data_IF_636918387085
#
_entry.id   IF_636918387085
#
_cell.length_a   1.000
_cell.length_b   1.000
_cell.length_c   1.000
_cell.angle_alpha   90.00
_cell.angle_beta   90.00
_cell.angle_gamma   90.00
#
_symmetry.space_group_name_H-M   'P 1'
#
loop_
_entity.id
_entity.type
_entity.pdbx_description
1 polymer ?
#
# COMPACT_ATOMS: atom_id res chain seq x y z
N UNK A 1 6.36 -4.21 -12.07
CA UNK A 1 7.17 -5.12 -10.92
C UNK A 1 6.96 -6.56 -11.71
N UNK A 2 7.51 -7.46 -10.92
CA UNK A 2 7.76 -8.85 -11.53
C UNK A 2 6.83 -10.06 -10.82
N UNK A 3 6.50 -10.76 -11.70
CA UNK A 3 5.77 -12.38 -11.35
C UNK A 3 6.52 -12.31 -10.12
N UNK A 4 5.76 -12.70 -8.74
CA UNK A 4 7.09 -13.14 -7.30
C UNK A 4 6.17 -14.89 -6.66
N UNK A 5 6.49 -15.28 -6.44
CA UNK A 5 6.07 -16.15 -5.30
C UNK A 5 6.86 -16.37 -3.63
N UNK A 6 6.18 -16.33 -2.83
CA UNK A 6 6.29 -15.91 -1.40
C UNK A 6 5.79 -17.32 -0.04
N UNK A 7 6.30 -17.37 1.09
CA UNK A 7 5.62 -18.21 1.87
C UNK A 7 5.46 -17.38 2.85
N UNK A 8 3.95 -17.31 3.27
CA UNK A 8 3.75 -16.16 4.56
C UNK A 8 3.33 -16.84 5.67
N UNK A 9 3.87 -17.49 6.93
CA UNK A 9 2.65 -18.33 7.92
C UNK A 9 2.52 -19.64 7.23
N UNK A 10 3.45 -19.71 6.49
CA UNK A 10 2.72 -21.64 5.68
C UNK A 10 1.98 -21.23 4.49
N UNK A 11 1.69 -20.48 4.12
CA UNK A 11 1.00 -20.03 3.01
C UNK A 11 1.41 -19.17 2.02
N UNK A 12 0.73 -20.31 0.83
CA UNK A 12 1.81 -19.56 -1.04
C UNK A 12 1.25 -18.27 -1.19
N UNK A 13 1.59 -17.07 -1.33
CA UNK A 13 1.36 -16.17 -2.14
C UNK A 13 2.20 -16.07 -3.52
N UNK A 14 1.05 -16.48 -4.32
CA UNK A 14 1.56 -15.56 -6.38
C UNK A 14 1.13 -14.44 -6.33
N UNK A 15 1.93 -13.86 -7.32
CA UNK A 15 1.56 -12.86 -7.72
C UNK A 15 1.88 -12.45 -9.40
N UNK A 16 1.08 -12.43 -10.07
CA UNK A 16 1.24 -12.18 -11.52
C UNK A 16 1.11 -11.06 -12.14
N UNK A 17 1.93 -9.56 -12.61
CA UNK A 17 2.01 -8.55 -12.79
C UNK A 17 1.32 -7.92 -14.16
N UNK A 18 1.50 -9.08 -15.02
CA UNK A 18 0.87 -8.80 -16.19
C UNK A 18 -0.94 -8.68 -16.05
N UNK A 19 -1.47 -9.81 -15.64
CA UNK A 19 -3.02 -9.66 -14.94
C UNK A 19 -3.27 -8.97 -13.63
N UNK A 20 -2.35 -8.47 -12.93
CA UNK A 20 -2.64 -7.89 -11.95
C UNK A 20 -3.47 -8.96 -10.76
N UNK A 21 -2.77 -9.89 -10.56
CA UNK A 21 -3.50 -10.95 -9.77
C UNK A 21 -3.11 -11.21 -8.48
N UNK A 22 -3.38 -11.92 -7.41
CA UNK A 22 -3.08 -12.73 -6.20
C UNK A 22 -3.66 -13.85 -6.19
N UNK A 23 -2.50 -14.29 -6.01
CA UNK A 23 -3.43 -16.23 -5.48
C UNK A 23 -2.67 -16.79 -4.24
N UNK A 24 -3.10 -17.29 -3.41
CA UNK A 24 -3.28 -17.71 -2.03
C UNK A 24 -3.39 -19.11 -1.67
N UNK A 25 -2.27 -19.76 -1.54
CA UNK A 25 -2.63 -21.53 -1.92
C UNK A 25 -3.53 -22.22 -2.90
N UNK A 26 -3.77 -21.47 -4.22
CA UNK A 26 -3.91 -21.83 -5.17
C UNK A 26 -5.40 -20.76 -5.71
N UNK A 27 -5.60 -19.98 -4.45
CA UNK A 27 -7.21 -19.42 -4.82
C UNK A 27 -6.63 -17.79 -5.28
N UNK A 28 -7.75 -17.60 -6.26
CA UNK A 28 -7.24 -16.32 -6.76
C UNK A 28 -8.04 -15.13 -5.75
N UNK A 29 -7.58 -14.24 -4.94
CA UNK A 29 -8.25 -13.25 -4.15
C UNK A 29 -7.90 -12.02 -4.92
N UNK A 30 -9.13 -10.99 -4.36
CA UNK A 30 -8.84 -9.49 -4.55
C UNK A 30 -7.34 -8.94 -3.90
N UNK A 31 -6.95 -7.99 -4.52
CA UNK A 31 -6.05 -6.85 -3.98
C UNK A 31 -6.94 -6.03 -3.00
N UNK A 32 -6.06 -5.64 -2.60
CA UNK A 32 -6.94 -4.61 -0.75
C UNK A 32 -7.31 -3.66 -1.78
N UNK A 33 -6.49 -3.03 -2.73
CA UNK A 33 -6.91 -1.88 -4.09
C UNK A 33 -8.45 -2.07 -4.26
N UNK A 34 -8.90 -3.51 -4.81
CA UNK A 34 -9.89 -4.31 -5.35
C UNK A 34 -10.80 -4.16 -4.25
N UNK A 35 -10.53 -4.19 -3.33
CA UNK A 35 -11.62 -4.01 -1.95
C UNK A 35 -12.14 -2.87 -1.67
N UNK A 36 -11.09 -1.48 -1.70
CA UNK A 36 -11.33 -0.35 -1.82
C UNK A 36 -12.15 0.26 -3.07
N UNK A 37 -11.96 -0.56 -4.22
CA UNK A 37 -13.32 0.05 -5.24
C UNK A 37 -14.50 -0.18 -4.94
N UNK A 38 -14.88 -0.86 -4.28
CA UNK A 38 -16.43 -0.72 -4.01
C UNK A 38 -16.74 -0.14 -3.02
N UNK A 39 -16.09 0.91 -2.11
CA UNK A 39 -16.81 2.22 -1.82
C UNK A 39 -16.26 3.30 -2.72
N UNK A 40 -14.95 3.32 -2.80
CA UNK A 40 -14.28 4.91 -3.45
C UNK A 40 -14.52 4.73 -5.05
N UNK A 41 -14.67 3.75 -6.11
CA UNK A 41 -14.46 3.12 -7.34
C UNK A 41 -15.45 4.21 -8.13
N UNK A 42 -16.51 4.57 -7.25
CA UNK A 42 -17.32 5.90 -8.15
C UNK A 42 -16.39 7.65 -8.18
N UNK A 43 -15.24 7.99 -7.76
CA UNK A 43 -14.65 8.71 -7.36
C UNK A 43 -13.59 9.18 -8.62
N UNK A 44 -13.62 8.22 -9.67
CA UNK A 44 -12.79 8.23 -10.70
C UNK A 44 -13.42 8.07 -11.81
N UNK A 45 -15.22 8.07 -11.91
CA UNK A 45 -16.20 8.04 -12.83
C UNK A 45 -16.07 9.57 -13.70
N UNK A 46 -15.63 9.78 -15.19
CA UNK A 46 -15.59 10.74 -15.62
C UNK A 46 -13.98 11.12 -15.99
N UNK A 47 -13.19 10.86 -15.25
CA UNK A 47 -11.72 10.71 -15.90
C UNK A 47 -11.38 9.92 -16.91
N UNK A 48 -10.75 10.64 -17.60
CA UNK A 48 -10.58 9.28 -19.09
C UNK A 48 -8.98 8.34 -18.23
N UNK A 49 -9.52 7.23 -19.46
CA UNK A 49 -8.86 6.08 -19.10
C UNK A 49 -7.27 6.32 -19.48
N UNK A 50 -6.88 7.52 -20.29
CA UNK A 50 -5.43 8.29 -20.62
C UNK A 50 -5.00 8.77 -19.34
N UNK A 51 -5.56 9.48 -19.00
CA UNK A 51 -5.02 10.11 -17.85
C UNK A 51 -4.98 9.43 -16.50
N UNK A 52 -5.77 8.34 -16.62
CA UNK A 52 -6.02 7.14 -15.31
C UNK A 52 -4.23 6.56 -15.88
N UNK A 53 -4.12 5.97 -17.11
CA UNK A 53 -3.07 4.99 -17.44
C UNK A 53 -2.00 5.55 -17.33
N UNK A 54 -1.91 7.22 -17.69
CA UNK A 54 -0.88 7.90 -17.05
C UNK A 54 -0.29 7.95 -15.79
N UNK A 55 -1.48 8.56 -14.78
CA UNK A 55 -1.20 8.69 -13.53
C UNK A 55 -0.30 7.11 -13.07
N UNK A 56 -0.65 6.08 -13.22
CA UNK A 56 -0.49 4.30 -12.77
C UNK A 56 0.81 4.55 -12.99
N UNK A 57 1.11 4.83 -14.42
CA UNK A 57 2.66 4.67 -15.01
C UNK A 57 3.44 5.42 -14.20
N UNK A 58 3.58 6.70 -14.04
CA UNK A 58 4.04 7.90 -13.91
C UNK A 58 4.13 6.99 -11.52
N UNK A 59 3.17 6.66 -11.51
CA UNK A 59 3.29 5.69 -9.95
C UNK A 59 4.48 4.66 -9.51
N UNK A 60 3.93 3.66 -10.58
CA UNK A 60 4.84 2.52 -11.04
C UNK A 60 6.02 2.88 -11.01
N UNK A 61 6.52 4.35 -11.73
CA UNK A 61 8.02 5.22 -11.69
C UNK A 61 8.26 5.56 -10.46
N UNK A 62 7.50 5.97 -9.87
CA UNK A 62 8.16 7.18 -8.46
C UNK A 62 8.04 5.54 -7.58
N UNK A 63 7.37 4.43 -6.99
CA UNK A 63 7.39 3.40 -5.97
C UNK A 63 8.70 2.66 -6.58
N UNK A 64 8.95 2.66 -7.69
CA UNK A 64 9.92 1.55 -8.22
C UNK A 64 11.52 2.75 -7.54
N UNK A 65 11.81 3.93 -7.57
CA UNK A 65 12.67 4.25 -7.39
C UNK A 65 12.83 4.67 -6.24
N UNK A 66 12.00 4.54 -5.34
CA UNK A 66 12.38 4.69 -3.95
C UNK A 66 12.28 3.26 -3.67
N UNK A 67 12.50 2.27 -4.16
CA UNK A 67 12.37 0.77 -3.57
C UNK A 67 13.88 0.89 -3.76
N UNK A 68 14.26 1.20 -5.13
CA UNK A 68 15.44 0.88 -5.51
C UNK A 68 16.71 1.84 -4.40
N UNK A 69 16.26 2.97 -4.15
CA UNK A 69 17.11 3.92 -3.27
C UNK A 69 17.00 2.91 -1.96
N UNK A 70 15.51 2.86 -1.75
CA UNK A 70 16.13 2.24 -0.48
C UNK A 70 17.32 0.94 0.32
N UNK A 71 16.89 -0.16 -1.38
CA UNK A 71 17.76 -1.16 -1.23
C UNK A 71 18.74 -1.00 -1.49
N UNK A 72 18.97 -0.62 -2.56
CA UNK A 72 20.68 -0.64 -3.08
C UNK A 72 21.22 1.56 -3.08
N UNK A 73 20.56 2.15 -2.70
CA UNK A 73 20.83 3.49 -2.76
C UNK A 73 21.17 4.18 -3.82
N UNK A 74 19.98 3.56 -5.09
CA UNK A 74 20.63 3.87 -6.56
C UNK A 74 19.79 5.17 -6.59
N UNK A 75 20.00 6.43 -7.47
CA UNK A 75 19.69 7.62 -7.35
C UNK A 75 19.20 7.46 -9.22
N UNK A 76 18.12 8.97 -9.13
CA UNK A 76 16.85 8.61 -9.57
C UNK A 76 16.75 10.41 -9.65
N UNK A 77 16.58 10.93 -11.22
CA UNK A 77 16.54 12.19 -11.58
C UNK A 77 14.71 12.81 -11.23
N UNK A 78 14.21 11.61 -10.76
CA UNK A 78 12.72 11.72 -10.43
C UNK A 78 12.64 12.90 -9.37
N UNK A 79 11.84 13.78 -9.44
CA UNK A 79 11.42 14.92 -8.32
C UNK A 79 10.97 14.62 -6.95
N UNK A 80 10.16 12.99 -7.10
CA UNK A 80 9.66 13.17 -5.92
C UNK A 80 10.83 11.94 -5.28
N UNK A 81 11.72 11.10 -5.93
CA UNK A 81 12.77 10.91 -5.18
C UNK A 81 13.39 11.82 -4.10
N UNK A 82 13.68 13.07 -4.97
CA UNK A 82 14.16 13.96 -4.16
C UNK A 82 13.77 14.16 -2.71
N UNK A 83 12.06 14.52 -3.38
CA UNK A 83 11.38 14.95 -2.18
C UNK A 83 10.84 13.31 -0.80
N UNK A 84 11.08 12.61 -1.44
CA UNK A 84 11.11 11.34 -0.10
C UNK A 84 11.97 11.72 0.35
N UNK A 85 13.78 11.40 -0.26
CA UNK A 85 14.93 11.90 0.78
C UNK A 85 14.92 13.42 1.45
N UNK A 86 14.20 14.34 1.34
CA UNK A 86 13.81 15.36 2.14
C UNK A 86 12.91 14.73 2.77
N UNK A 87 11.58 14.17 2.70
CA UNK A 87 11.08 13.92 3.94
C UNK A 87 11.44 12.98 5.17
N UNK A 88 12.26 11.96 4.59
CA UNK A 88 13.35 11.42 5.49
C UNK A 88 14.19 11.81 6.55
N UNK A 89 15.08 13.08 5.52
CA UNK A 89 15.76 13.44 6.86
C UNK A 89 15.24 14.81 7.45
N UNK A 90 13.61 15.44 7.24
CA UNK A 90 13.26 16.07 7.80
C UNK A 90 12.31 15.53 8.89
N UNK A 91 11.81 14.42 8.92
CA UNK A 91 11.04 13.65 9.83
C UNK A 91 12.20 13.10 10.59
N UNK A 92 13.32 12.36 10.25
CA UNK A 92 14.35 11.30 10.92
C UNK A 92 13.98 10.21 10.42
N UNK A 93 13.06 9.38 9.76
CA UNK A 93 12.13 8.30 9.59
C UNK A 93 13.46 7.11 8.63
N UNK A 94 13.64 6.22 9.67
CA UNK A 94 14.02 4.77 8.86
C UNK A 94 12.88 3.97 8.15
N UNK A 95 13.39 3.72 6.70
CA UNK A 95 12.81 2.47 6.02
C UNK A 95 13.62 1.10 6.65
N UNK A 96 12.79 0.57 7.33
CA UNK A 96 12.37 -0.73 7.53
C UNK A 96 12.65 -2.11 7.25
N UNK A 97 11.29 -1.66 5.94
CA UNK A 97 10.60 -2.86 5.12
C UNK A 97 10.38 -1.89 3.84
N UNK A 98 10.38 -2.41 2.70
CA UNK A 98 9.81 -1.65 1.60
C UNK A 98 9.17 -2.99 0.92
N UNK A 99 7.92 -2.47 0.18
CA UNK A 99 7.18 -3.50 -1.05
C UNK A 99 6.77 -4.81 -0.91
N UNK A 100 6.40 -5.04 0.45
CA UNK A 100 6.16 -5.74 1.66
C UNK A 100 4.78 -6.84 0.97
N UNK A 101 5.04 -7.91 0.92
CA UNK A 101 3.71 -8.91 0.49
C UNK A 101 3.01 -8.99 2.00
N UNK A 102 1.81 -8.81 1.62
CA UNK A 102 0.86 -9.29 2.81
C UNK A 102 -0.46 -9.78 2.32
N UNK A 103 -1.15 -11.31 3.08
CA UNK A 103 -2.15 -11.90 3.21
C UNK A 103 -3.43 -11.59 4.06
N UNK A 104 -4.56 -10.86 4.12
CA UNK A 104 -5.36 -10.27 5.00
C UNK A 104 -6.35 -11.73 4.93
N UNK A 105 -6.24 -12.29 6.12
CA UNK A 105 -7.47 -13.38 6.45
C UNK A 105 -8.76 -12.82 7.05
N UNK A 106 -10.04 -13.48 7.41
CA UNK A 106 -11.23 -13.61 7.60
C UNK A 106 -11.83 -15.15 8.00
N UNK A 107 -11.66 -15.21 9.68
CA UNK A 107 -11.82 -16.64 9.47
C UNK A 107 -10.73 -17.92 9.27
N UNK A 108 -9.87 -17.32 9.41
CA UNK A 108 -8.29 -18.11 8.83
C UNK A 108 -8.28 -18.58 7.10
N UNK A 109 -9.23 -17.66 6.54
CA UNK A 109 -9.29 -18.00 5.11
C UNK A 109 -8.81 -16.71 4.58
N UNK A 110 -7.96 -16.94 3.58
CA UNK A 110 -7.65 -15.98 3.01
C UNK A 110 -8.65 -15.09 1.86
N UNK A 111 -8.63 -13.48 2.50
CA UNK A 111 -9.66 -13.01 1.34
C UNK A 111 -9.40 -12.35 0.53
N UNK A 112 -7.91 -11.51 1.07
CA UNK A 112 -7.13 -10.17 -0.08
C UNK A 112 -6.12 -10.98 0.13
N UNK A 113 -5.28 -9.83 -0.69
CA UNK A 113 -3.46 -9.77 -0.67
C UNK A 113 -3.25 -8.40 -1.02
N UNK A 114 -1.82 -7.96 -0.95
CA UNK A 114 -1.16 -7.13 -1.67
C UNK A 114 0.40 -6.64 -1.11
N UNK A 115 0.28 -5.67 -1.17
CA UNK A 115 1.70 -5.55 -1.30
C UNK A 115 2.01 -3.97 -0.37
N UNK A 116 2.28 -3.59 1.04
CA UNK A 116 2.90 -2.54 1.14
C UNK A 116 3.92 -1.47 0.89
N UNK A 117 3.59 -0.34 0.93
CA UNK A 117 4.75 0.19 0.17
C UNK A 117 5.92 0.23 0.99
N UNK A 118 6.19 0.93 2.68
CA UNK A 118 6.89 1.35 3.56
C UNK A 118 6.13 1.25 4.63
N UNK A 119 7.12 0.18 5.55
CA UNK A 119 7.35 -0.37 6.97
C UNK A 119 8.66 0.79 7.91
N UNK A 120 7.90 1.77 8.35
CA UNK A 120 9.29 3.47 9.27
C UNK A 120 9.30 2.57 10.62
N UNK A 121 10.61 3.49 10.81
CA UNK A 121 10.44 3.47 12.34
C UNK A 121 10.74 4.90 12.38
N UNK A 122 9.61 5.71 13.44
CA UNK A 122 9.67 7.27 12.86
C UNK A 122 9.59 7.25 14.68
N UNK A 123 9.88 7.86 15.43
CA UNK A 123 10.10 8.53 17.06
C UNK A 123 9.88 7.31 17.94
N UNK A 124 10.54 6.28 17.36
CA UNK A 124 10.48 4.63 18.49
C UNK A 124 9.24 4.08 17.78
N UNK A 125 8.42 4.06 17.00
CA UNK A 125 7.55 3.88 16.62
C UNK A 125 7.60 2.66 15.66
N UNK A 126 6.76 1.69 15.42
CA UNK A 126 6.68 0.88 13.73
C UNK A 126 5.29 1.70 12.96
N UNK A 127 5.57 2.01 12.33
CA UNK A 127 4.91 2.49 11.04
C UNK A 127 4.34 1.97 9.82
N UNK A 128 3.19 2.35 9.49
CA UNK A 128 3.08 1.75 8.18
C UNK A 128 2.68 3.25 7.29
N UNK A 129 3.18 2.93 6.05
CA UNK A 129 3.45 4.37 5.63
C UNK A 129 3.13 3.86 3.75
N UNK A 130 2.17 4.88 3.32
CA UNK A 130 1.88 4.61 2.03
C UNK A 130 2.05 5.53 0.94
N UNK A 131 2.60 5.60 -0.43
CA UNK A 131 3.74 6.25 -1.27
C UNK A 131 2.42 6.93 -2.03
N UNK A 132 1.81 8.24 -2.08
CA UNK A 132 0.99 9.07 -3.37
C UNK A 132 1.38 9.94 -3.63
N UNK A 133 1.33 9.58 -5.34
CA UNK A 133 1.87 10.59 -6.53
C UNK A 133 1.02 11.33 -6.86
N UNK A 134 -0.38 10.70 -6.74
CA UNK A 134 -2.30 11.50 -7.15
C UNK A 134 -2.14 13.04 -7.11
N UNK A 135 -2.82 13.58 -7.97
CA UNK A 135 -3.00 15.35 -8.31
C UNK A 135 -3.37 15.84 -6.95
N UNK A 136 -4.35 15.30 -5.95
CA UNK A 136 -4.82 15.42 -5.00
C UNK A 136 -4.80 14.71 -3.80
N UNK A 137 -4.59 14.81 -2.26
CA UNK A 137 -4.24 13.26 -1.82
C UNK A 137 -5.81 13.03 -1.28
N UNK A 138 -5.95 12.36 -1.18
CA UNK A 138 -7.75 11.68 -0.57
C UNK A 138 -6.66 10.63 0.79
N UNK A 139 -7.22 11.34 1.82
CA UNK A 139 -6.65 11.19 3.02
C UNK A 139 -7.89 9.91 3.68
N UNK A 140 -9.29 10.09 3.26
CA UNK A 140 -9.99 8.90 3.65
C UNK A 140 -9.29 7.65 2.80
N UNK A 141 -9.39 7.90 1.39
CA UNK A 141 -9.00 6.55 1.05
C UNK A 141 -7.78 6.01 1.39
N UNK A 142 -6.69 6.66 1.72
CA UNK A 142 -5.67 6.43 2.15
C UNK A 142 -5.46 5.47 2.99
N UNK A 143 -6.41 6.12 4.35
CA UNK A 143 -7.02 6.05 6.06
C UNK A 143 -7.34 4.02 5.51
N UNK A 144 -8.19 4.48 5.24
CA UNK A 144 -8.92 2.87 4.61
C UNK A 144 -7.68 1.27 3.76
N UNK A 145 -6.78 2.36 3.09
CA UNK A 145 -6.01 1.25 2.45
C UNK A 145 -4.89 0.97 3.46
N UNK A 146 -4.41 2.17 4.29
CA UNK A 146 -3.68 2.04 4.99
C UNK A 146 -4.29 0.50 6.77
N UNK A 147 -5.27 0.96 7.02
CA UNK A 147 -5.92 0.17 7.92
C UNK A 147 -6.03 -1.21 7.39
N UNK A 148 -6.61 -1.53 6.26
CA UNK A 148 -6.50 -2.72 5.77
C UNK A 148 -5.05 -3.52 5.59
N UNK A 149 -4.05 -2.85 5.44
CA UNK A 149 -2.64 -3.06 5.20
C UNK A 149 -2.17 -3.56 6.99
N UNK A 150 -2.26 -2.65 7.89
CA UNK A 150 -2.29 -2.87 9.42
C UNK A 150 -2.50 -4.49 9.74
N UNK A 151 -3.80 -3.94 9.36
CA UNK A 151 -4.88 -5.54 10.25
C UNK A 151 -3.94 -7.03 9.03
N UNK A 152 -3.31 -6.64 8.32
CA UNK A 152 -3.21 -8.04 6.90
C UNK A 152 -1.67 -8.08 7.73
N UNK A 153 -0.50 -6.91 8.03
CA UNK A 153 0.51 -6.65 8.24
C UNK A 153 0.87 -7.58 9.34
N UNK A 154 -0.01 -7.22 10.57
CA UNK A 154 -0.18 -7.85 11.81
C UNK A 154 -0.17 -9.55 11.79
N UNK A 155 -1.43 -9.77 11.26
CA UNK A 155 -1.76 -11.33 10.78
C UNK A 155 -0.27 -12.40 10.61
N UNK A 156 0.10 -11.51 9.12
CA UNK A 156 1.28 -12.33 9.28
C UNK A 156 2.18 -12.22 9.49
N UNK A 157 2.81 -10.89 10.22
CA UNK A 157 4.12 -10.51 10.70
C UNK A 157 4.01 -10.95 12.69
N UNK A 158 2.90 -10.43 12.75
CA UNK A 158 2.46 -10.65 14.50
C UNK A 158 3.46 -9.01 14.70
N UNK A 159 3.43 -8.24 14.09
CA UNK A 159 4.14 -7.01 14.40
C UNK A 159 2.80 -5.70 14.80
N UNK A 160 2.31 -5.68 15.14
CA UNK A 160 1.66 -4.06 15.32
C UNK A 160 2.35 -2.46 15.30
N UNK A 161 1.35 -1.80 14.37
CA UNK A 161 1.83 -0.48 13.84
C UNK A 161 1.10 0.62 14.80
N UNK A 162 2.20 1.34 15.35
CA UNK A 162 1.39 2.25 16.06
C UNK A 162 0.69 3.94 15.71
N UNK A 163 1.43 3.94 14.25
CA UNK A 163 0.97 5.31 13.67
C UNK A 163 0.52 4.71 12.11
N UNK A 164 0.40 5.61 11.22
CA UNK A 164 -0.22 5.52 9.96
C UNK A 164 0.49 6.78 9.46
N UNK A 165 1.20 6.37 7.83
CA UNK A 165 1.41 7.78 7.62
C UNK A 165 1.09 7.61 5.76
N UNK A 166 1.13 8.76 4.98
CA UNK A 166 1.06 9.08 3.56
C UNK A 166 2.28 9.65 3.43
N UNK A 167 2.97 9.42 2.45
CA UNK A 167 4.13 9.94 1.85
C UNK A 167 3.47 10.26 0.73
N UNK A 168 3.00 11.56 0.57
CA UNK A 168 2.76 12.16 -0.32
C UNK A 168 3.71 13.13 -1.50
N UNK A 169 3.86 12.79 -2.58
CA UNK A 169 4.59 13.43 -3.56
C UNK A 169 4.15 13.73 -4.91
N UNK A 170 4.02 14.81 -5.30
CA UNK A 170 3.78 15.40 -6.73
C UNK A 170 4.07 16.72 -7.14
N UNK A 171 5.16 16.26 -7.91
CA UNK A 171 6.38 17.79 -8.45
C UNK A 171 6.72 18.35 -7.33
N UNK A 172 6.55 19.46 -6.86
CA UNK A 172 6.73 20.31 -6.11
C UNK A 172 6.87 19.89 -4.27
N UNK A 173 5.33 19.33 -4.78
CA UNK A 173 4.47 19.33 -3.24
C UNK A 173 5.03 17.95 -2.80
N UNK A 174 5.55 17.70 -1.77
CA UNK A 174 5.68 16.96 -0.42
C UNK A 174 4.96 16.81 0.69
N UNK A 175 4.34 16.02 1.36
CA UNK A 175 3.89 15.83 2.95
C UNK A 175 4.31 14.39 3.42
N UNK A 176 4.36 14.56 5.03
CA UNK A 176 4.31 13.53 5.77
C UNK A 176 3.11 13.00 6.49
N UNK A 177 1.78 13.24 5.69
CA UNK A 177 1.06 13.12 6.29
C UNK A 177 0.69 11.72 7.31
N UNK A 178 -0.54 12.15 8.74
CA UNK A 178 -0.73 11.46 9.48
C UNK A 178 -2.40 10.98 9.25
N UNK A 179 -3.27 9.70 9.00
CA UNK A 179 -3.95 9.30 8.67
C UNK A 179 -4.71 8.54 10.65
N UNK A 180 -5.77 8.67 10.31
CA UNK A 180 -6.22 7.49 11.69
C UNK A 180 -5.98 6.41 11.25
N UNK A 181 -5.98 5.89 12.67
CA UNK A 181 -6.06 3.83 12.79
C UNK A 181 -7.75 3.69 13.21
N UNK A 182 -8.58 3.25 12.55
CA UNK A 182 -9.82 3.12 12.35
C UNK A 182 -9.98 1.20 11.87
N UNK A 183 -9.49 0.07 12.73
CA UNK A 183 -9.77 -0.82 11.96
C UNK A 183 -11.23 -1.56 11.44
N UNK A 184 -11.83 -1.17 12.86
CA UNK A 184 -13.14 -1.34 13.00
C UNK A 184 -14.17 -0.93 11.82
N UNK A 185 -13.96 0.30 10.90
CA UNK A 185 -14.16 0.77 9.46
C UNK A 185 -13.66 0.28 8.52
N UNK A 186 -12.35 -0.72 8.72
CA UNK A 186 -12.04 -1.17 7.67
C UNK A 186 -12.60 -2.46 7.64
N UNK A 187 -12.70 -3.36 8.82
CA UNK A 187 -13.10 -4.39 9.30
C UNK A 187 -15.32 -3.93 8.20
N UNK A 188 -15.86 -3.05 8.42
CA UNK A 188 -17.04 -2.64 7.72
C UNK A 188 -16.86 -2.74 6.71
N UNK A 189 -15.82 -2.53 5.53
CA UNK A 189 -15.81 -2.17 4.29
C UNK A 189 -15.87 -3.60 4.02
N UNK A 190 -15.31 -4.71 4.49
CA UNK A 190 -15.04 -6.02 4.13
C UNK A 190 -16.33 -6.27 4.23
N UNK A 191 -16.92 -6.26 5.15
CA UNK A 191 -17.97 -6.52 5.43
C UNK A 191 -19.37 -6.42 4.12
N UNK A 192 -19.27 -5.09 3.76
CA UNK A 192 -19.80 -4.10 2.70
C UNK A 192 -19.95 -4.67 1.63
N UNK A 193 -18.58 -5.41 1.63
CA UNK A 193 -18.01 -5.41 -0.11
C UNK A 193 -19.57 -7.04 -0.27
N UNK A 194 -19.77 -7.80 0.98
CA UNK A 194 -20.17 -9.04 0.85
C UNK A 194 -19.95 -10.04 -0.50
N UNK A 195 -18.18 -10.05 -0.66
CA UNK A 195 -17.79 -11.48 -1.53
C UNK A 195 -17.14 -12.53 -0.63
N UNK A 196 -17.10 -12.04 0.79
CA UNK A 196 -16.51 -12.87 2.10
C UNK A 196 -17.61 -13.14 3.12
N UNK A 197 -18.52 -13.98 3.04
CA UNK A 197 -19.45 -14.21 3.89
C UNK A 197 -18.68 -15.10 5.21
N UNK A 198 -19.20 -14.98 6.19
CA UNK A 198 -18.84 -15.57 7.55
C UNK A 198 -18.71 -17.17 7.58
#
# INVERSE_FOLDING_TARGET
>A
MSNYTEVIQGHTLEYFDDEHQYIVDGICVPSITQILAVKFGHKYSGVSDKVLQNAAIRGTAVHKAIEDYCINGTESDLQELRNFKFLQKQYEFEVLENETPVILFKNNKPISAGRLDLVLKYKNKIVGADIKCTAKLDREYAAYQLNLYKIAYRQCYGVDWQLLRVVYLKGDKRKFAQVPINETGAWELIEEDGRFPD
#
